data_IF_089012125151
#
_entry.id   IF_089012125151
#
_cell.length_a   1.000
_cell.length_b   1.000
_cell.length_c   1.000
_cell.angle_alpha   90.00
_cell.angle_beta   90.00
_cell.angle_gamma   90.00
#
_symmetry.space_group_name_H-M   'P 1'
#
loop_
_entity.id
_entity.type
_entity.pdbx_description
1 polymer ?
#
# COMPACT_ATOMS: atom_id res chain seq x y z
N UNK A 1 15.52 14.92 -3.42
CA UNK A 1 14.50 13.88 -3.47
C UNK A 1 15.22 12.42 -2.83
N UNK A 2 14.40 11.99 -1.96
CA UNK A 2 14.95 10.58 -1.59
C UNK A 2 14.11 9.51 -2.16
N UNK A 3 14.52 8.38 -2.16
CA UNK A 3 13.80 7.01 -2.85
C UNK A 3 11.86 6.88 -2.52
N UNK A 4 11.69 7.12 -1.05
CA UNK A 4 9.99 7.06 -0.96
C UNK A 4 9.79 8.79 -1.47
N UNK A 5 10.06 9.63 -2.03
CA UNK A 5 9.46 10.84 -2.52
C UNK A 5 9.35 10.46 -3.42
N UNK A 6 10.17 9.93 -4.57
CA UNK A 6 10.47 9.57 -5.83
C UNK A 6 9.23 8.28 -6.31
N UNK A 7 9.15 7.17 -5.35
CA UNK A 7 8.02 6.77 -5.32
C UNK A 7 6.48 6.99 -5.26
N UNK A 8 6.58 8.05 -4.60
CA UNK A 8 4.78 8.56 -4.49
C UNK A 8 5.02 9.61 -5.40
N UNK A 9 6.17 9.98 -5.96
CA UNK A 9 5.57 11.27 -6.76
C UNK A 9 5.44 10.98 -8.18
N UNK A 10 5.66 9.47 -8.53
CA UNK A 10 5.74 8.03 -9.54
C UNK A 10 4.16 7.84 -10.00
N UNK A 11 3.88 7.83 -8.44
CA UNK A 11 1.82 7.19 -8.79
C UNK A 11 1.47 8.01 -8.05
N UNK A 12 1.47 9.19 -7.48
CA UNK A 12 0.46 10.34 -7.03
C UNK A 12 -0.40 11.14 -8.40
N UNK A 13 -0.92 10.30 -9.50
CA UNK A 13 -1.80 10.95 -10.08
C UNK A 13 -2.68 10.09 -9.74
N UNK A 14 -2.86 8.70 -9.63
CA UNK A 14 -3.18 7.72 -9.39
C UNK A 14 -3.65 6.72 -8.12
N UNK A 15 -3.22 7.35 -6.86
CA UNK A 15 -3.08 7.18 -5.95
C UNK A 15 -2.87 8.31 -4.96
N UNK A 16 -3.71 8.21 -3.87
CA UNK A 16 -3.82 8.94 -2.64
C UNK A 16 -3.03 8.59 -1.78
N UNK A 17 -1.83 9.30 -1.36
CA UNK A 17 -1.02 8.83 -0.44
C UNK A 17 -1.65 9.95 1.18
N UNK A 18 -2.07 9.56 2.26
CA UNK A 18 -2.51 9.79 3.45
C UNK A 18 -2.24 9.81 4.35
N UNK A 19 -0.92 10.20 5.26
CA UNK A 19 -0.25 10.07 6.16
C UNK A 19 -1.29 10.37 7.61
N UNK A 20 -1.21 9.14 8.59
CA UNK A 20 -2.30 9.49 10.10
C UNK A 20 -1.48 9.03 10.74
N UNK A 21 -1.97 9.63 11.90
CA UNK A 21 -1.13 9.56 13.51
C UNK A 21 -2.63 8.91 14.03
N UNK A 22 -3.26 8.53 13.59
CA UNK A 22 -4.31 7.92 14.41
C UNK A 22 -4.36 6.25 13.68
N UNK A 23 -4.00 5.68 13.81
CA UNK A 23 -3.69 4.28 13.16
C UNK A 23 -4.19 3.27 13.84
N UNK A 24 -4.64 2.55 14.28
CA UNK A 24 -4.48 1.23 15.15
C UNK A 24 -3.11 1.06 15.53
N UNK A 25 -2.70 0.08 16.57
CA UNK A 25 -1.58 -0.56 16.84
C UNK A 25 -1.50 -1.66 15.66
N UNK A 26 0.16 -1.72 15.40
CA UNK A 26 0.18 -3.14 14.22
C UNK A 26 -0.37 -2.90 13.17
N UNK A 27 -1.29 -1.59 12.70
CA UNK A 27 -1.70 -1.62 11.17
C UNK A 27 -0.93 0.01 10.55
N UNK A 28 0.35 -0.21 10.31
CA UNK A 28 1.33 0.33 9.70
C UNK A 28 0.63 1.03 8.41
N UNK A 29 0.18 0.48 7.25
CA UNK A 29 -0.53 1.15 6.45
C UNK A 29 -1.60 0.27 5.38
N UNK A 30 -2.77 0.66 4.63
CA UNK A 30 -3.77 0.08 4.65
C UNK A 30 -3.75 0.46 3.16
N UNK A 31 -4.73 -0.01 2.00
CA UNK A 31 -5.42 -0.12 0.98
C UNK A 31 -6.59 0.34 0.97
N UNK A 32 -7.27 1.27 0.50
CA UNK A 32 -8.46 1.37 0.43
C UNK A 32 -9.32 2.37 -0.96
N UNK A 33 -9.86 1.44 -1.82
CA UNK A 33 -9.86 1.83 -3.52
C UNK A 33 -8.01 2.32 -3.70
N UNK A 34 -8.47 3.72 -3.88
CA UNK A 34 -6.90 4.53 -4.70
C UNK A 34 -6.02 5.09 -3.80
N UNK A 35 -6.87 4.95 -2.20
CA UNK A 35 -6.48 5.94 -1.25
C UNK A 35 -5.29 5.06 -0.25
N UNK A 36 -3.77 5.17 -0.29
CA UNK A 36 -2.89 3.84 0.59
C UNK A 36 -2.60 5.27 1.96
N UNK A 37 -3.56 4.94 2.98
CA UNK A 37 -2.98 5.24 4.44
C UNK A 37 -1.97 4.78 5.38
N UNK A 38 -1.32 5.84 5.57
CA UNK A 38 0.03 5.47 6.37
C UNK A 38 0.31 6.08 7.48
N UNK A 39 0.72 5.23 8.64
CA UNK A 39 1.50 5.61 9.83
C UNK A 39 2.59 6.79 10.28
N UNK A 40 1.94 7.93 10.59
CA UNK A 40 3.67 8.35 10.95
C UNK A 40 4.60 7.94 11.79
N UNK A 41 4.35 6.60 12.26
CA UNK A 41 4.66 6.28 13.52
C UNK A 41 6.54 4.84 12.76
N UNK A 42 6.33 4.90 11.53
CA UNK A 42 7.37 3.85 11.10
C UNK A 42 8.40 4.83 10.52
N UNK A 43 9.76 4.02 10.30
CA UNK A 43 10.75 4.26 9.92
C UNK A 43 10.84 4.77 8.73
N UNK A 44 11.78 5.37 7.78
CA UNK A 44 11.95 5.35 6.50
C UNK A 44 12.03 4.08 5.60
N UNK A 45 12.73 3.14 6.14
CA UNK A 45 13.02 1.55 5.89
C UNK A 45 11.51 1.06 5.96
N UNK A 46 10.33 0.84 6.95
CA UNK A 46 9.58 0.25 6.74
C UNK A 46 8.52 1.06 5.96
N UNK A 47 8.39 2.29 6.12
CA UNK A 47 7.93 3.19 5.36
C UNK A 47 7.80 2.81 3.85
N UNK A 48 8.28 2.75 3.36
CA UNK A 48 9.31 2.42 1.57
C UNK A 48 8.76 0.38 1.28
N UNK A 49 8.51 0.43 2.47
CA UNK A 49 8.24 -1.39 1.92
C UNK A 49 6.51 -1.37 2.34
N UNK A 50 5.95 -0.87 3.29
CA UNK A 50 4.84 -0.96 3.38
C UNK A 50 4.47 -0.08 1.93
N UNK A 51 4.88 1.08 1.38
CA UNK A 51 4.38 1.65 -0.44
C UNK A 51 4.11 0.79 -1.05
N UNK A 52 5.18 0.17 -0.88
CA UNK A 52 5.40 -0.74 -2.29
C UNK A 52 4.46 -2.04 -1.87
N UNK A 53 4.02 -2.30 -0.78
CA UNK A 53 2.97 -3.44 -0.62
C UNK A 53 1.85 -2.61 -1.06
N UNK A 54 1.19 -1.93 -0.56
CA UNK A 54 -0.11 -1.08 -0.79
C UNK A 54 0.02 0.08 -2.23
N UNK A 55 0.86 0.34 -2.75
CA UNK A 55 0.98 0.20 -4.34
C UNK A 55 0.83 -1.14 -5.09
N UNK A 56 1.27 -2.04 -4.79
CA UNK A 56 0.76 -3.43 -5.32
C UNK A 56 -0.39 -3.54 -5.32
N UNK A 57 -0.55 -3.52 -3.78
CA UNK A 57 -2.59 -3.86 -3.53
C UNK A 57 -3.33 -2.79 -5.01
N UNK A 58 -3.30 -1.65 -5.00
CA UNK A 58 -4.00 -0.44 -5.72
C UNK A 58 -3.85 -1.15 -7.70
N UNK A 59 -2.38 -1.25 -7.33
CA UNK A 59 -2.01 -1.92 -9.16
C UNK A 59 -2.84 -3.51 -9.42
N UNK A 60 -2.43 -4.34 -8.99
CA UNK A 60 -3.44 -5.50 -8.96
C UNK A 60 -4.80 -6.09 -8.39
N UNK A 61 -5.05 -4.96 -7.67
CA UNK A 61 -6.92 -4.85 -7.74
C UNK A 61 -7.51 -4.44 -8.39
N UNK A 62 -8.02 -5.47 -9.46
CA UNK A 62 -9.42 -4.99 -10.62
C UNK A 62 -10.45 -4.81 -9.30
N UNK A 63 -11.17 -3.64 -8.63
CA UNK A 63 -12.28 -3.37 -8.21
C UNK A 63 -12.42 -4.65 -6.47
N UNK A 64 -12.29 -3.77 -5.59
CA UNK A 64 -13.02 -3.82 -4.54
C UNK A 64 -12.57 -5.19 -3.80
N UNK A 65 -11.39 -5.49 -2.96
CA UNK A 65 -11.13 -6.71 -2.44
C UNK A 65 -11.32 -6.62 -0.90
N UNK A 66 -12.24 -6.05 -0.47
CA UNK A 66 -12.64 -6.26 0.56
C UNK A 66 -13.56 -7.19 1.28
N UNK A 67 -13.59 -7.92 0.08
CA UNK A 67 -13.91 -9.56 -0.05
C UNK A 67 -12.62 -10.18 0.37
N UNK A 68 -12.14 -10.86 1.32
CA UNK A 68 -11.41 -12.15 0.99
C UNK A 68 -12.39 -13.38 1.31
N UNK A 69 -13.36 -13.13 0.22
CA UNK A 69 -14.13 -14.37 -0.28
C UNK A 69 -13.88 -15.32 -1.51
N UNK A 70 -12.68 -15.22 -2.31
CA UNK A 70 -12.46 -15.87 -2.73
C UNK A 70 -11.11 -16.49 -3.08
N UNK A 71 -10.28 -17.55 -3.44
CA UNK A 71 -8.44 -18.00 -4.10
C UNK A 71 -8.21 -17.11 -4.46
N UNK A 72 -8.70 -16.40 -5.68
CA UNK A 72 -8.63 -15.06 -6.62
C UNK A 72 -8.01 -13.78 -5.69
N UNK A 73 -8.93 -13.80 -5.03
CA UNK A 73 -8.67 -12.41 -4.19
C UNK A 73 -7.21 -13.01 -2.58
N UNK A 74 -6.75 -13.81 -2.45
CA UNK A 74 -5.56 -14.66 -1.91
C UNK A 74 -4.61 -14.82 -2.57
N UNK A 75 -4.78 -14.83 -3.89
CA UNK A 75 -3.64 -15.30 -5.09
C UNK A 75 -3.43 -13.99 -5.25
N UNK A 76 -4.29 -12.44 -5.47
CA UNK A 76 -3.69 -11.45 -5.67
C UNK A 76 -2.98 -10.90 -4.31
N UNK A 77 -3.29 -10.82 -3.91
CA UNK A 77 -2.84 -10.64 -2.30
C UNK A 77 -1.36 -10.82 -2.19
N UNK A 78 -1.27 -11.81 -2.49
CA UNK A 78 0.38 -13.04 -2.49
C UNK A 78 1.04 -12.30 -3.76
N UNK A 79 0.54 -12.34 -5.14
CA UNK A 79 1.19 -11.72 -6.13
C UNK A 79 1.42 -10.16 -5.98
N UNK A 80 0.77 -9.06 -4.96
CA UNK A 80 1.04 -8.08 -4.56
C UNK A 80 2.29 -7.55 -3.64
N UNK A 81 2.42 -8.69 -2.63
CA UNK A 81 3.58 -8.45 -1.75
C UNK A 81 4.59 -9.07 -2.49
N UNK A 82 4.89 -9.85 -3.31
CA UNK A 82 6.12 -10.30 -3.95
C UNK A 82 6.61 -9.28 -5.01
N UNK A 83 5.33 -8.81 -5.80
CA UNK A 83 5.92 -6.85 -6.46
C UNK A 83 6.50 -5.94 -5.45
N UNK A 84 6.26 -5.91 -3.94
CA UNK A 84 6.56 -5.18 -3.00
C UNK A 84 8.12 -5.76 -2.74
N UNK A 85 8.73 -6.75 -2.69
CA UNK A 85 10.23 -6.97 -2.82
C UNK A 85 11.24 -6.97 -3.98
N UNK A 86 10.82 -6.22 -4.68
CA UNK A 86 12.01 -5.82 -6.59
C UNK A 86 12.40 -4.44 -6.17
#
# INVERSE_FOLDING_TARGET
MNRLERTINKYKSNINFVYKTDMPPGLDALTVGNNVFLTTRCGFTDTLQHIGEEIGHVQTTVGNISKYKTADDLSQERKARQLGYT
#
